data_IF_648343273683
#
_entry.id   IF_648343273683
#
_cell.length_a   1.000
_cell.length_b   1.000
_cell.length_c   1.000
_cell.angle_alpha   90.00
_cell.angle_beta   90.00
_cell.angle_gamma   90.00
#
_symmetry.space_group_name_H-M   'P 1'
#
loop_
_entity.id
_entity.type
_entity.pdbx_description
1 polymer ?
#
# COMPACT_ATOMS: atom_id res chain seq x y z
N UNK A 1 19.52 -1.05 1.67
CA UNK A 1 18.02 -0.29 1.12
C UNK A 1 17.28 0.35 2.79
N UNK A 2 16.81 1.26 2.63
CA UNK A 2 16.01 1.62 4.17
C UNK A 2 14.44 1.15 3.99
N UNK A 3 14.52 -0.19 3.72
CA UNK A 3 12.66 -1.02 3.75
C UNK A 3 12.98 -1.48 5.50
N UNK A 4 12.71 -0.42 6.71
CA UNK A 4 12.49 -0.80 8.09
C UNK A 4 10.88 -1.49 7.90
N UNK A 5 10.26 -2.46 8.59
CA UNK A 5 9.49 -3.47 9.36
C UNK A 5 8.81 -2.01 10.40
N UNK A 6 9.19 -1.13 10.86
CA UNK A 6 8.65 0.10 11.74
C UNK A 6 8.40 0.95 10.94
N UNK A 7 8.68 1.49 9.51
CA UNK A 7 8.84 2.62 9.15
C UNK A 7 7.47 2.49 7.95
N UNK A 8 6.85 3.72 8.10
CA UNK A 8 5.73 3.97 6.91
C UNK A 8 6.32 5.17 6.20
N UNK A 9 5.55 5.44 4.90
CA UNK A 9 5.93 6.53 4.24
C UNK A 9 4.86 6.83 3.21
N UNK A 10 4.22 8.39 3.25
CA UNK A 10 3.24 8.70 2.68
C UNK A 10 3.73 9.47 1.38
N UNK A 11 3.29 8.70 -0.01
CA UNK A 11 3.09 9.30 -1.33
C UNK A 11 2.47 10.42 -1.43
N UNK A 12 2.15 11.55 -2.30
CA UNK A 12 1.85 11.83 -2.94
C UNK A 12 1.99 11.83 -4.67
N UNK A 13 0.87 11.48 -5.72
CA UNK A 13 0.75 11.02 -6.82
C UNK A 13 0.35 12.13 -7.61
N UNK A 14 1.36 13.12 -8.66
CA UNK A 14 0.49 14.09 -9.11
C UNK A 14 0.34 13.43 -11.02
N UNK A 15 -1.19 13.61 -10.90
CA UNK A 15 -1.83 12.45 -12.06
C UNK A 15 -2.66 13.45 -12.74
N UNK A 16 -2.53 13.61 -14.34
CA UNK A 16 -3.25 14.37 -15.08
C UNK A 16 -4.65 13.46 -15.55
N UNK A 17 -5.46 13.97 -16.34
CA UNK A 17 -6.34 13.46 -16.98
C UNK A 17 -6.74 13.53 -18.14
N UNK A 18 -6.79 12.99 -19.34
CA UNK A 18 -7.03 13.46 -20.38
C UNK A 18 -8.20 13.66 -20.81
N UNK A 19 -8.51 13.63 -22.41
CA UNK A 19 -9.97 13.62 -22.79
C UNK A 19 -10.62 12.41 -22.59
N UNK A 20 -10.12 11.54 -22.83
CA UNK A 20 -10.64 9.79 -22.85
C UNK A 20 -10.71 9.36 -21.46
N UNK A 21 -10.31 10.45 -20.32
CA UNK A 21 -10.32 9.58 -18.79
C UNK A 21 -9.92 9.09 -18.61
N UNK A 22 -7.99 9.19 -19.42
CA UNK A 22 -7.31 8.26 -18.91
C UNK A 22 -6.12 9.35 -18.07
N UNK A 23 -5.84 8.38 -16.81
CA UNK A 23 -4.76 9.38 -16.00
C UNK A 23 -3.36 9.12 -16.50
N UNK A 24 -2.57 10.09 -16.42
CA UNK A 24 -1.08 9.91 -16.91
C UNK A 24 -0.25 10.26 -15.29
N UNK A 25 0.48 9.73 -14.89
CA UNK A 25 1.10 10.38 -13.54
C UNK A 25 2.46 10.98 -14.10
N UNK A 26 2.44 12.35 -13.90
CA UNK A 26 3.49 13.23 -13.74
C UNK A 26 4.67 12.93 -12.87
N UNK A 27 4.10 12.96 -11.94
CA UNK A 27 5.82 12.85 -10.77
C UNK A 27 4.85 11.96 -9.30
N UNK A 28 6.16 11.46 -8.53
CA UNK A 28 5.71 10.75 -7.31
C UNK A 28 6.52 11.84 -6.07
N UNK A 29 6.23 12.60 -5.41
CA UNK A 29 6.28 13.02 -4.14
C UNK A 29 6.63 12.27 -2.90
N UNK A 30 8.01 11.87 -2.36
CA UNK A 30 7.99 11.04 -0.99
C UNK A 30 8.15 12.15 -0.21
N UNK A 31 7.41 12.87 -0.21
CA UNK A 31 7.44 14.41 0.80
C UNK A 31 6.10 15.26 0.67
N UNK A 32 5.06 14.42 0.22
CA UNK A 32 3.40 15.89 0.30
C UNK A 32 3.57 16.86 0.87
N UNK A 33 3.22 17.93 0.53
CA UNK A 33 2.99 19.12 1.13
C UNK A 33 1.66 19.06 2.07
N UNK A 34 2.05 18.92 3.11
CA UNK A 34 0.90 19.14 4.27
C UNK A 34 0.61 20.70 4.37
N UNK A 35 1.43 21.65 4.20
CA UNK A 35 0.60 22.98 4.41
C UNK A 35 -0.93 23.39 3.77
N UNK A 36 -1.52 23.68 4.60
CA UNK A 36 -2.90 23.89 4.40
C UNK A 36 -3.00 25.98 4.02
N UNK A 37 -3.82 26.17 2.72
CA UNK A 37 -3.69 27.28 1.99
C UNK A 37 -5.19 27.98 1.89
N UNK A 38 -6.56 26.48 1.99
CA UNK A 38 -7.77 26.92 1.97
C UNK A 38 -8.30 26.08 3.17
N UNK A 39 -9.88 26.08 3.82
CA UNK A 39 -10.25 25.53 5.09
C UNK A 39 -10.16 24.05 4.14
N UNK A 40 -10.85 23.83 3.18
CA UNK A 40 -11.24 22.86 2.60
C UNK A 40 -9.85 21.25 2.64
N UNK A 41 -8.23 22.68 2.11
CA UNK A 41 -7.24 21.95 1.91
C UNK A 41 -6.80 21.25 3.44
N UNK A 42 -7.44 22.59 4.12
CA UNK A 42 -7.09 21.56 6.07
C UNK A 42 -7.67 20.77 6.46
N UNK A 43 -9.46 20.45 6.04
CA UNK A 43 -10.07 19.67 6.34
C UNK A 43 -9.43 18.15 5.35
N UNK A 44 -9.13 18.17 4.61
CA UNK A 44 -8.77 17.19 3.78
C UNK A 44 -7.26 16.43 4.07
N UNK A 45 -6.53 17.36 4.53
CA UNK A 45 -5.22 16.85 5.10
C UNK A 45 -5.21 16.37 5.97
N UNK A 46 -6.02 17.25 7.02
CA UNK A 46 -6.37 16.50 8.59
C UNK A 46 -6.60 15.07 8.67
N UNK A 47 -7.65 14.81 7.93
CA UNK A 47 -8.23 13.80 7.51
C UNK A 47 -7.22 12.31 6.83
N UNK A 48 -6.88 12.95 6.61
CA UNK A 48 -5.53 12.23 5.72
C UNK A 48 -4.82 11.76 6.98
N UNK A 49 -4.19 12.73 7.33
CA UNK A 49 -3.46 12.46 8.63
C UNK A 49 -4.04 11.83 9.58
N UNK A 50 -5.36 11.67 10.23
CA UNK A 50 -6.09 11.06 11.28
C UNK A 50 -6.12 9.72 10.64
N UNK A 51 -6.28 9.33 9.30
CA UNK A 51 -6.39 8.01 8.70
C UNK A 51 -5.10 6.94 8.81
N UNK A 52 -4.17 7.94 8.60
CA UNK A 52 -2.77 7.69 7.99
C UNK A 52 -2.42 6.73 9.57
N UNK A 53 -2.94 7.67 10.92
CA UNK A 53 -2.41 7.41 11.71
C UNK A 53 -3.19 5.83 12.61
N UNK A 54 -4.39 6.01 11.99
CA UNK A 54 -5.61 4.45 12.98
C UNK A 54 -5.00 3.36 11.89
N UNK A 55 -4.20 3.54 10.46
CA UNK A 55 -3.78 2.57 10.33
C UNK A 55 -2.37 1.78 10.81
N UNK A 56 -1.28 2.93 11.17
CA UNK A 56 -0.39 2.39 11.50
C UNK A 56 -0.16 2.19 13.29
N UNK A 57 -0.79 3.44 14.09
CA UNK A 57 -0.46 2.74 15.24
C UNK A 57 -1.82 2.06 15.85
N UNK A 58 -1.77 1.39 16.71
CA UNK A 58 -2.67 0.44 17.66
C UNK A 58 -4.15 1.40 18.57
N UNK A 59 -4.94 0.72 18.56
CA UNK A 59 -6.14 1.86 18.94
C UNK A 59 -5.17 2.51 20.36
N UNK A 60 -5.16 1.46 21.20
CA UNK A 60 -4.11 1.89 22.65
C UNK A 60 -3.05 3.02 22.30
N UNK A 61 -2.56 3.73 21.09
CA UNK A 61 -1.43 4.41 20.72
C UNK A 61 0.05 3.86 20.75
N UNK A 62 0.14 2.91 21.55
CA UNK A 62 1.71 2.39 21.87
C UNK A 62 1.60 1.63 21.44
N UNK A 63 2.36 1.55 20.23
CA UNK A 63 2.67 -0.05 19.44
C UNK A 63 3.88 -0.99 20.33
N UNK A 64 3.26 -2.11 20.78
CA UNK A 64 4.11 -3.12 21.08
C UNK A 64 4.43 -4.11 19.79
N UNK A 65 4.89 -5.03 20.40
CA UNK A 65 5.92 -6.29 19.72
C UNK A 65 5.03 -7.40 19.23
N UNK A 66 3.79 -7.54 19.78
CA UNK A 66 2.46 -8.41 19.75
C UNK A 66 1.37 -7.65 18.62
N UNK A 67 1.65 -6.12 18.58
CA UNK A 67 0.04 -5.91 17.76
C UNK A 67 0.80 -6.43 16.68
N UNK A 68 -0.81 -6.96 16.10
CA UNK A 68 -1.47 -7.36 14.39
C UNK A 68 -0.93 -6.29 13.88
N UNK A 69 -0.20 -6.13 13.19
CA UNK A 69 0.38 -4.86 11.50
C UNK A 69 -0.71 -3.98 10.78
N UNK A 70 -2.03 -5.90 10.33
CA UNK A 70 -2.75 -5.92 9.54
C UNK A 70 -4.29 -4.85 9.92
N UNK A 71 -4.61 -3.74 9.60
CA UNK A 71 -5.76 -2.85 11.06
C UNK A 71 -6.83 -3.86 9.97
N UNK A 72 -7.87 -3.53 10.77
CA UNK A 72 -9.61 -4.36 10.61
C UNK A 72 -9.89 -3.05 9.16
N UNK A 73 -11.18 -3.68 8.25
CA UNK A 73 -11.27 -2.78 7.42
C UNK A 73 -11.83 -1.47 7.74
N UNK A 74 -12.28 -1.28 8.87
CA UNK A 74 -13.01 -0.21 9.91
C UNK A 74 -11.86 0.63 10.07
N UNK A 75 -10.57 0.43 10.62
CA UNK A 75 -9.04 0.45 10.66
C UNK A 75 -8.64 1.12 9.14
N UNK A 76 -9.10 0.84 8.00
CA UNK A 76 -8.70 1.84 7.26
C UNK A 76 -8.96 3.24 6.89
N UNK A 77 -10.17 3.66 7.58
CA UNK A 77 -10.75 4.72 7.32
C UNK A 77 -11.24 5.06 5.96
N UNK A 78 -10.72 6.27 5.07
CA UNK A 78 -10.94 6.20 3.89
C UNK A 78 -9.82 5.42 3.12
N UNK A 79 -9.00 4.71 3.45
CA UNK A 79 -8.12 3.97 2.78
C UNK A 79 -8.29 2.77 2.02
N UNK A 80 -7.98 2.09 0.70
CA UNK A 80 -8.24 0.67 0.60
C UNK A 80 -6.97 0.37 0.21
N UNK A 81 -7.17 -0.92 0.85
CA UNK A 81 -5.35 -2.02 0.58
C UNK A 81 -5.79 -2.19 -1.32
N UNK A 82 -4.67 -1.48 -1.89
CA UNK A 82 -4.38 -2.05 -3.24
C UNK A 82 -3.94 -3.47 -3.57
N UNK A 83 -2.95 -3.49 -2.57
CA UNK A 83 -1.67 -4.58 -2.82
C UNK A 83 -1.29 -5.07 -2.05
N UNK A 84 -1.69 -6.16 -1.58
CA UNK A 84 -0.15 -7.01 -0.58
C UNK A 84 0.90 -7.55 -1.10
N UNK A 85 1.79 -7.31 -1.12
CA UNK A 85 3.39 -7.65 -1.31
C UNK A 85 3.43 -9.08 -0.97
N UNK A 86 3.09 -9.40 0.31
CA UNK A 86 3.52 -10.55 0.96
C UNK A 86 2.50 -11.61 0.36
N UNK A 87 1.45 -11.40 -0.05
CA UNK A 87 0.31 -12.22 -0.04
C UNK A 87 0.87 -12.51 -2.11
N UNK A 88 0.67 -11.61 -2.49
CA UNK A 88 1.08 -11.62 -3.97
C UNK A 88 2.57 -12.32 -4.51
N UNK A 89 3.05 -11.93 -3.95
CA UNK A 89 4.58 -12.69 -3.62
C UNK A 89 4.71 -14.40 -3.26
N UNK A 90 3.95 -14.65 -2.39
CA UNK A 90 3.39 -16.23 -1.97
C UNK A 90 2.46 -16.86 -3.22
N UNK A 91 1.57 -16.33 -3.70
CA UNK A 91 1.00 -16.57 -5.16
C UNK A 91 1.75 -16.91 -6.40
N UNK A 92 2.80 -15.80 -6.56
CA UNK A 92 3.58 -16.01 -7.60
C UNK A 92 4.59 -17.02 -7.26
N UNK A 93 5.25 -17.55 -6.13
CA UNK A 93 5.86 -18.47 -6.09
C UNK A 93 5.29 -19.93 -6.19
N UNK A 94 3.72 -20.29 -5.54
CA UNK A 94 3.38 -21.47 -5.66
C UNK A 94 2.87 -21.13 -7.21
N UNK A 95 2.87 -20.72 -8.11
CA UNK A 95 2.54 -20.40 -9.51
C UNK A 95 3.74 -21.24 -10.27
N UNK A 96 4.97 -20.39 -9.66
CA UNK A 96 5.79 -20.94 -10.53
C UNK A 96 6.35 -22.18 -9.69
N UNK A 97 6.41 -22.85 -8.62
CA UNK A 97 6.41 -24.19 -8.32
C UNK A 97 4.87 -25.02 -8.72
N UNK A 98 4.52 -24.72 -9.28
CA UNK A 98 3.09 -25.41 -10.12
C UNK A 98 3.91 -25.49 -11.72
N UNK A 99 4.72 -23.97 -12.13
CA UNK A 99 4.92 -24.59 -13.64
C UNK A 99 6.21 -25.49 -14.10
N UNK A 100 7.38 -25.54 -12.54
CA UNK A 100 8.08 -26.61 -12.56
C UNK A 100 7.42 -28.15 -12.53
N UNK A 101 6.69 -28.64 -11.83
CA UNK A 101 6.35 -29.81 -12.01
C UNK A 101 5.52 -29.85 -12.86
N UNK A 102 5.14 -29.28 -13.75
CA UNK A 102 4.68 -29.52 -14.92
C UNK A 102 5.17 -29.86 -15.77
N UNK A 103 6.86 -29.06 -16.04
CA UNK A 103 7.53 -29.48 -16.65
C UNK A 103 8.63 -30.69 -16.77
N UNK A 104 8.39 -31.32 -15.38
CA UNK A 104 8.96 -32.33 -14.95
C UNK A 104 8.69 -33.40 -14.98
N UNK A 105 7.23 -33.41 -15.33
CA UNK A 105 6.77 -34.21 -16.01
C UNK A 105 6.64 -34.45 -17.40
N UNK A 106 6.70 -33.77 -17.96
CA UNK A 106 6.71 -33.51 -19.57
C UNK A 106 8.25 -34.42 -19.93
N UNK A 107 9.19 -34.92 -19.34
CA UNK A 107 10.52 -35.08 -19.53
C UNK A 107 10.86 -36.14 -19.44
N UNK A 108 9.50 -37.21 -18.86
CA UNK A 108 9.61 -38.27 -18.18
C UNK A 108 9.53 -39.85 -19.24
N UNK A 109 9.23 -39.44 -20.60
CA UNK A 109 9.14 -40.05 -21.79
C UNK A 109 10.20 -39.89 -23.27
N UNK A 110 11.35 -40.20 -22.99
CA UNK A 110 11.97 -40.64 -24.39
C UNK A 110 12.92 -41.79 -24.05
#
# INVERSE_FOLDING_TARGET
MANDRHCFECYGYDIIIDNNLKPWLVEVNASPSLTSTTVTDRILKYKLIDNILSVVLPPDGVPDVRWNKIPSQDGLGNFELLLDEEIAAQEDNSNAHHSKNARSLGNRWK
#
